data_IF_850724388577
#
_entry.id   IF_850724388577
#
_cell.length_a   1.000
_cell.length_b   1.000
_cell.length_c   1.000
_cell.angle_alpha   90.00
_cell.angle_beta   90.00
_cell.angle_gamma   90.00
#
_symmetry.space_group_name_H-M   'P 1'
#
loop_
_entity.id
_entity.type
_entity.pdbx_description
1 polymer ?
#
# COMPACT_ATOMS: atom_id res chain seq x y z
N UNK A 1 -3.27 9.39 13.71
CA UNK A 1 -1.37 9.40 13.47
C UNK A 1 -1.19 9.21 11.72
N UNK A 2 -0.51 10.66 11.74
CA UNK A 2 -0.38 10.32 10.00
C UNK A 2 0.65 9.95 9.57
N UNK A 3 1.49 9.14 8.90
CA UNK A 3 2.74 8.54 8.24
C UNK A 3 2.79 8.62 6.81
N UNK A 4 4.60 8.51 6.70
CA UNK A 4 4.68 7.75 5.29
C UNK A 4 4.77 6.72 4.84
N UNK A 5 4.42 5.50 4.01
CA UNK A 5 4.28 4.36 3.99
C UNK A 5 5.36 4.60 2.67
N UNK A 6 6.72 3.88 2.80
CA UNK A 6 7.21 4.32 1.57
C UNK A 6 8.73 3.42 1.44
N UNK A 7 8.01 2.11 0.62
CA UNK A 7 9.57 0.92 0.69
C UNK A 7 9.64 1.34 -0.85
N UNK A 8 11.11 1.36 -0.67
CA UNK A 8 12.01 1.16 -1.76
C UNK A 8 12.96 0.57 -2.03
N UNK A 9 13.57 0.15 -3.43
CA UNK A 9 14.89 -0.39 -4.06
C UNK A 9 15.73 0.50 -4.55
N UNK A 10 16.89 0.26 -4.29
CA UNK A 10 17.96 1.21 -5.18
C UNK A 10 19.48 0.38 -5.38
N UNK A 11 19.36 0.56 -6.66
CA UNK A 11 20.77 -0.46 -7.77
C UNK A 11 21.26 0.86 -7.97
N UNK A 12 22.64 0.89 -7.06
CA UNK A 12 23.40 2.00 -7.57
C UNK A 12 24.25 1.96 -8.90
N UNK A 13 24.62 3.30 -9.33
CA UNK A 13 24.84 3.18 -11.12
C UNK A 13 23.78 2.59 -11.75
N UNK A 14 22.97 2.58 -11.46
CA UNK A 14 21.25 2.05 -12.75
C UNK A 14 19.85 2.90 -12.04
N UNK A 15 19.36 2.27 -11.13
CA UNK A 15 18.02 3.17 -10.81
C UNK A 15 17.14 2.65 -9.33
N UNK A 16 16.65 3.65 -9.17
CA UNK A 16 15.69 3.72 -7.79
C UNK A 16 14.36 3.68 -8.12
N UNK A 17 13.41 3.13 -7.64
CA UNK A 17 12.20 2.91 -6.98
C UNK A 17 11.62 2.94 -5.59
N UNK A 18 10.53 4.10 -5.46
CA UNK A 18 10.10 4.48 -4.44
C UNK A 18 8.44 4.40 -4.34
N UNK A 19 7.79 3.60 -3.73
CA UNK A 19 6.21 3.73 -4.04
C UNK A 19 5.72 4.59 -2.60
N UNK A 20 4.81 5.63 -2.46
CA UNK A 20 4.89 6.08 -1.41
C UNK A 20 3.39 6.75 -0.91
N UNK A 21 2.95 6.56 -0.32
CA UNK A 21 1.94 7.44 0.11
C UNK A 21 1.75 7.63 1.92
N UNK A 22 0.97 8.64 1.55
CA UNK A 22 0.58 9.27 3.13
C UNK A 22 -0.70 8.14 3.72
N UNK A 23 -0.42 7.77 4.71
CA UNK A 23 -1.46 6.99 5.50
C UNK A 23 -1.91 7.70 6.57
N UNK A 24 -3.33 7.45 6.70
CA UNK A 24 -3.78 7.83 8.62
C UNK A 24 -4.15 6.61 9.52
N UNK A 25 -3.41 6.17 10.54
CA UNK A 25 -3.87 5.52 11.21
C UNK A 25 -5.55 5.92 12.00
N UNK A 26 -6.31 4.63 11.75
CA UNK A 26 -7.31 4.31 11.85
C UNK A 26 -7.77 4.07 13.64
N UNK A 27 -8.62 4.60 14.59
CA UNK A 27 -9.17 4.21 15.37
C UNK A 27 -9.14 2.60 15.35
N UNK A 28 -9.12 1.99 16.03
CA UNK A 28 -9.18 0.79 16.58
C UNK A 28 -10.40 0.38 16.27
N UNK A 29 -10.28 -1.15 15.63
CA UNK A 29 -11.65 -1.59 15.43
C UNK A 29 -11.44 -3.78 15.62
N UNK A 30 -12.64 -3.69 15.59
CA UNK A 30 -12.57 -5.19 16.03
C UNK A 30 -12.76 -6.15 14.75
N UNK A 31 -11.60 -7.05 14.31
CA UNK A 31 -10.90 -7.87 13.81
C UNK A 31 -11.52 -9.13 13.78
N UNK A 32 -12.24 -9.88 12.76
CA UNK A 32 -12.65 -10.81 12.77
C UNK A 32 -11.83 -12.55 12.96
N UNK A 33 -12.07 -12.78 14.39
CA UNK A 33 -10.96 -13.98 14.80
C UNK A 33 -10.24 -13.31 15.27
N UNK A 34 -10.10 -12.24 15.96
CA UNK A 34 -9.03 -11.21 16.91
C UNK A 34 -9.34 -11.28 17.46
N UNK A 35 -8.65 -11.48 19.62
CA UNK A 35 -8.53 -11.55 20.69
C UNK A 35 -8.55 -10.24 21.01
N UNK A 36 -8.44 -8.96 20.25
CA UNK A 36 -8.53 -7.34 20.45
C UNK A 36 -9.06 -6.59 19.38
N UNK A 37 -9.14 -5.47 19.73
CA UNK A 37 -9.72 -4.19 18.77
C UNK A 37 -8.31 -3.82 18.33
N UNK A 38 -7.93 -3.56 17.00
CA UNK A 38 -6.76 -3.27 16.13
C UNK A 38 -6.62 -2.11 15.09
N UNK A 39 -5.59 -1.03 15.54
CA UNK A 39 -5.69 -0.28 14.79
C UNK A 39 -5.67 -0.52 12.86
N UNK A 40 -5.70 0.52 12.22
CA UNK A 40 -5.76 0.30 10.33
C UNK A 40 -5.28 1.36 9.57
N UNK A 41 -5.09 1.31 8.70
CA UNK A 41 -4.68 2.45 7.74
C UNK A 41 -5.53 2.63 7.09
N UNK A 42 -6.00 4.22 6.80
CA UNK A 42 -6.39 4.27 5.39
C UNK A 42 -5.59 5.34 4.66
N UNK A 43 -5.97 5.32 3.39
CA UNK A 43 -4.50 5.67 2.49
C UNK A 43 -5.39 7.19 1.82
N UNK A 44 -4.31 8.13 2.37
CA UNK A 44 -4.60 9.58 1.99
C UNK A 44 -4.37 10.24 0.43
N UNK A 45 -3.02 9.52 0.33
CA UNK A 45 -2.51 10.14 -1.35
C UNK A 45 -3.55 9.14 -2.15
N UNK A 46 -3.71 9.83 -3.49
CA UNK A 46 -4.36 9.25 -4.33
C UNK A 46 -4.28 9.63 -5.32
N UNK A 47 -2.62 9.02 -5.89
CA UNK A 47 -1.70 9.39 -7.26
C UNK A 47 -1.82 7.95 -7.63
N UNK A 48 -2.18 7.37 -9.50
CA UNK A 48 -2.01 6.28 -9.66
C UNK A 48 -0.74 5.57 -9.87
N UNK A 49 -0.54 4.74 -9.47
CA UNK A 49 0.80 3.95 -10.28
C UNK A 49 0.68 3.56 -11.29
N UNK A 50 1.98 3.55 -12.10
CA UNK A 50 2.31 3.20 -13.27
C UNK A 50 2.04 1.99 -13.44
N UNK A 51 1.34 1.66 -14.17
CA UNK A 51 1.14 -0.03 -14.30
C UNK A 51 1.64 -0.55 -15.53
N UNK A 52 2.33 -0.27 -16.08
CA UNK A 52 3.55 -0.05 -17.04
C UNK A 52 5.10 -0.83 -16.15
N UNK A 53 5.14 -0.20 -14.90
CA UNK A 53 6.26 -1.31 -14.26
C UNK A 53 5.44 -2.34 -13.28
N UNK A 54 4.50 -3.07 -13.59
CA UNK A 54 3.99 -4.14 -12.65
C UNK A 54 4.24 -5.42 -12.97
N UNK A 55 4.99 -5.89 -12.63
CA UNK A 55 4.72 -7.65 -13.28
C UNK A 55 3.59 -7.93 -12.44
N UNK A 56 2.05 -7.84 -13.10
CA UNK A 56 0.91 -8.42 -12.16
C UNK A 56 0.83 -9.90 -12.08
N UNK A 57 2.42 -11.15 -12.59
CA UNK A 57 2.17 -12.41 -12.41
C UNK A 57 2.69 -12.38 -11.16
N UNK A 58 3.52 -11.72 -10.29
CA UNK A 58 3.72 -11.62 -8.73
C UNK A 58 2.93 -11.42 -8.08
N UNK A 59 2.02 -10.97 -8.31
CA UNK A 59 0.76 -10.12 -7.18
C UNK A 59 -0.09 -11.32 -6.44
N UNK A 60 -0.09 -11.61 -5.59
CA UNK A 60 -1.30 -12.49 -5.19
C UNK A 60 -2.53 -11.69 -5.49
N UNK A 61 -4.04 -12.56 -5.18
CA UNK A 61 -5.04 -12.15 -5.91
C UNK A 61 -5.52 -10.57 -5.29
N UNK A 62 -5.45 -11.18 -4.48
CA UNK A 62 -5.80 -9.71 -3.20
C UNK A 62 -4.70 -8.34 -3.82
N UNK A 63 -3.65 -9.12 -3.67
CA UNK A 63 -2.92 -7.78 -4.13
C UNK A 63 -3.49 -7.04 -5.35
N UNK A 64 -3.93 -7.67 -6.55
CA UNK A 64 -4.51 -7.03 -7.64
C UNK A 64 -5.65 -6.50 -7.31
N UNK A 65 -6.37 -7.40 -6.29
CA UNK A 65 -7.72 -6.59 -6.13
C UNK A 65 -7.46 -5.35 -5.46
N UNK A 66 -6.93 -5.06 -4.56
CA UNK A 66 -6.53 -3.89 -4.06
C UNK A 66 -6.09 -2.87 -5.16
N UNK A 67 -5.31 -2.91 -5.71
CA UNK A 67 -4.51 -2.09 -6.24
C UNK A 67 -5.75 -1.30 -7.65
N UNK A 68 -6.42 -2.54 -7.93
CA UNK A 68 -7.47 -1.86 -8.91
C UNK A 68 -8.75 -1.26 -8.03
N UNK A 69 -8.86 -1.90 -6.97
CA UNK A 69 -9.72 -0.68 -6.02
C UNK A 69 -9.09 0.72 -5.11
N UNK A 70 -7.51 0.88 -5.41
CA UNK A 70 -6.87 2.08 -5.03
C UNK A 70 -6.94 3.22 -6.53
N UNK A 71 -7.08 2.47 -7.92
CA UNK A 71 -7.50 2.78 -9.00
C UNK A 71 -8.72 3.31 -9.12
N UNK A 72 -9.85 2.78 -8.55
CA UNK A 72 -11.03 2.91 -9.09
C UNK A 72 -12.10 4.31 -8.39
#
# INVERSE_FOLDING_TARGET
MILSNEPGFYREDHYGIRLENLVLVTPPDKIAGGTREMMGFETLTLVPFDRRLIDVKQLLPWELAWLNAYHA
#
